data_IF_889829630022
#
_entry.id   IF_889829630022
#
_cell.length_a   1.000
_cell.length_b   1.000
_cell.length_c   1.000
_cell.angle_alpha   90.00
_cell.angle_beta   90.00
_cell.angle_gamma   90.00
#
_symmetry.space_group_name_H-M   'P 1'
#
loop_
_entity.id
_entity.type
_entity.pdbx_description
1 polymer ?
#
# COMPACT_ATOMS: atom_id res chain seq x y z
N UNK A 1 17.78 13.55 -4.78
CA UNK A 1 18.30 12.58 -5.59
C UNK A 1 18.46 12.41 -6.91
N UNK A 2 19.46 12.36 -7.97
CA UNK A 2 19.72 12.31 -8.88
C UNK A 2 18.64 11.06 -8.82
N UNK A 3 18.20 10.57 -10.32
CA UNK A 3 17.62 9.47 -10.91
C UNK A 3 16.02 9.08 -9.98
N UNK A 4 15.49 9.66 -8.92
CA UNK A 4 14.44 9.26 -8.96
C UNK A 4 13.41 9.38 -10.23
N UNK A 5 12.32 8.02 -10.57
CA UNK A 5 11.54 7.91 -11.41
C UNK A 5 10.41 7.50 -10.74
N UNK A 6 9.71 8.54 -10.64
CA UNK A 6 7.89 7.78 -10.37
C UNK A 6 7.52 7.66 -12.23
N UNK A 7 6.77 6.22 -12.02
CA UNK A 7 5.94 5.63 -13.04
C UNK A 7 4.93 4.04 -12.91
N UNK A 8 4.12 4.36 -13.52
CA UNK A 8 3.04 3.19 -13.50
C UNK A 8 3.86 1.64 -13.11
N UNK A 9 2.89 1.14 -12.43
CA UNK A 9 3.61 -0.16 -12.13
C UNK A 9 2.97 -1.40 -13.41
N UNK A 10 4.17 -2.27 -13.88
CA UNK A 10 4.33 -2.73 -14.24
C UNK A 10 4.40 -4.27 -13.91
N UNK A 11 4.35 -5.26 -15.14
CA UNK A 11 4.21 -6.94 -14.71
C UNK A 11 5.72 -7.01 -13.90
N UNK A 12 6.54 -6.41 -14.76
CA UNK A 12 7.82 -6.72 -14.31
C UNK A 12 8.84 -6.39 -13.03
N UNK A 13 7.69 -5.43 -12.75
CA UNK A 13 7.80 -4.90 -11.12
C UNK A 13 7.33 -5.56 -10.21
N UNK A 14 6.94 -6.95 -10.30
CA UNK A 14 6.10 -7.63 -9.73
C UNK A 14 6.98 -7.97 -8.31
N UNK A 15 8.13 -8.52 -8.80
CA UNK A 15 9.55 -9.16 -7.78
C UNK A 15 10.07 -8.10 -6.56
N UNK A 16 10.44 -6.89 -7.57
CA UNK A 16 10.75 -5.45 -6.89
C UNK A 16 9.76 -5.33 -5.72
N UNK A 17 8.11 -5.29 -6.00
CA UNK A 17 7.48 -4.84 -5.30
C UNK A 17 7.52 -5.22 -3.81
N UNK A 18 7.43 -7.06 -4.36
CA UNK A 18 7.56 -7.69 -3.27
C UNK A 18 8.36 -8.00 -2.35
N UNK A 19 9.64 -7.65 -2.95
CA UNK A 19 10.70 -7.18 -1.55
C UNK A 19 10.50 -5.90 -0.89
N UNK A 20 9.81 -4.81 -1.42
CA UNK A 20 9.65 -3.84 -0.73
C UNK A 20 7.85 -3.77 0.31
N UNK A 21 7.53 -4.51 -0.23
CA UNK A 21 6.28 -5.27 0.70
C UNK A 21 6.69 -5.92 1.45
N UNK A 22 7.56 -6.55 2.06
CA UNK A 22 7.95 -7.93 2.69
C UNK A 22 8.90 -7.04 3.97
N UNK A 23 9.61 -6.17 3.10
CA UNK A 23 10.05 -4.83 3.96
C UNK A 23 9.69 -4.24 4.77
N UNK A 24 8.26 -3.63 3.96
CA UNK A 24 7.18 -3.08 5.00
C UNK A 24 6.63 -3.61 5.89
N UNK A 25 6.16 -5.12 5.78
CA UNK A 25 5.43 -5.58 6.70
C UNK A 25 6.44 -6.15 8.22
N UNK A 26 7.51 -6.29 7.67
CA UNK A 26 8.58 -6.34 8.47
C UNK A 26 8.84 -5.22 9.49
N UNK A 27 8.72 -4.37 8.80
CA UNK A 27 8.97 -2.77 9.40
C UNK A 27 7.61 -2.76 10.62
N UNK A 28 6.79 -2.69 10.12
CA UNK A 28 4.95 -2.96 10.27
C UNK A 28 4.99 -3.71 11.41
N UNK A 29 4.94 -4.93 11.62
CA UNK A 29 4.63 -6.38 12.72
C UNK A 29 5.76 -6.84 13.32
N UNK A 30 7.08 -5.75 13.35
CA UNK A 30 8.32 -6.64 13.58
C UNK A 30 8.88 -8.08 14.09
N UNK A 31 8.88 -8.50 14.72
CA UNK A 31 9.47 -9.98 15.04
C UNK A 31 8.03 -10.67 14.87
N UNK A 32 7.25 -10.16 14.74
CA UNK A 32 5.69 -11.08 14.74
C UNK A 32 5.82 -11.75 13.41
N UNK A 33 6.04 -10.91 12.23
CA UNK A 33 6.43 -10.89 10.94
C UNK A 33 7.12 -12.60 10.81
N UNK A 34 8.21 -12.50 11.26
CA UNK A 34 9.84 -13.36 10.81
C UNK A 34 9.14 -14.68 11.93
N UNK A 35 8.78 -14.48 12.99
CA UNK A 35 8.16 -15.48 13.65
C UNK A 35 7.06 -16.90 12.84
N UNK A 36 6.11 -15.49 11.80
CA UNK A 36 5.10 -16.38 11.03
C UNK A 36 6.08 -17.71 9.97
N UNK A 37 4.99 -18.88 9.78
CA UNK A 37 5.45 -19.75 8.87
C UNK A 37 5.10 -18.82 7.03
N UNK A 38 4.75 -19.50 6.47
CA UNK A 38 5.28 -18.91 4.95
C UNK A 38 3.64 -18.15 4.65
N UNK A 39 2.89 -19.27 5.27
CA UNK A 39 1.26 -19.39 5.17
C UNK A 39 0.75 -18.00 6.12
N UNK A 40 1.21 -17.53 7.04
CA UNK A 40 1.53 -16.53 8.03
C UNK A 40 1.67 -15.44 7.51
N UNK A 41 2.79 -15.57 6.54
CA UNK A 41 3.49 -14.17 5.99
C UNK A 41 2.72 -13.77 4.82
N UNK A 42 2.28 -14.95 4.10
CA UNK A 42 1.63 -14.16 3.28
C UNK A 42 0.46 -13.86 3.27
N UNK A 43 -0.39 -14.26 4.20
CA UNK A 43 -1.80 -13.42 4.79
C UNK A 43 -1.80 -11.80 5.33
N UNK A 44 -0.08 -11.04 5.05
CA UNK A 44 0.12 -9.98 5.63
C UNK A 44 0.66 -9.20 4.16
N UNK A 45 1.08 -10.19 3.68
CA UNK A 45 1.59 -9.60 2.40
C UNK A 45 0.60 -8.94 1.45
N UNK A 46 1.04 -7.83 0.69
CA UNK A 46 -0.03 -6.94 -0.13
C UNK A 46 0.31 -6.88 -1.30
N UNK A 47 1.65 -7.51 -1.82
CA UNK A 47 1.58 -7.59 -3.08
C UNK A 47 1.15 -9.43 -3.80
N UNK A 48 -0.13 -9.63 -3.60
CA UNK A 48 -0.14 -11.01 -4.02
C UNK A 48 -0.58 -11.21 -5.24
N UNK A 49 -0.07 -12.44 -5.73
CA UNK A 49 -0.17 -12.67 -6.84
C UNK A 49 -1.56 -12.12 -7.84
N UNK A 50 -2.22 -12.78 -7.50
CA UNK A 50 -3.75 -13.13 -7.50
C UNK A 50 -4.27 -11.61 -7.78
N UNK A 51 -3.76 -10.59 -6.60
CA UNK A 51 -4.43 -9.38 -6.50
C UNK A 51 -3.47 -8.24 -7.55
N UNK A 52 -2.12 -8.81 -7.54
CA UNK A 52 -1.50 -7.94 -8.54
C UNK A 52 -1.80 -7.89 -10.05
N UNK A 53 -2.41 -9.13 -10.97
CA UNK A 53 -3.01 -8.65 -11.97
C UNK A 53 -4.24 -6.95 -11.55
N UNK A 54 -5.22 -7.46 -10.79
CA UNK A 54 -6.11 -6.24 -10.83
C UNK A 54 -5.45 -4.92 -10.20
N UNK A 55 -3.83 -4.37 -9.65
CA UNK A 55 -3.55 -3.37 -9.51
C UNK A 55 -2.45 -2.79 -10.76
N UNK A 56 -2.47 -3.96 -12.16
CA UNK A 56 -2.35 -3.38 -12.78
C UNK A 56 -2.83 -2.69 -13.66
N UNK A 57 -4.44 -3.14 -14.00
CA UNK A 57 -5.69 -3.08 -14.58
C UNK A 57 -5.80 -1.91 -14.20
N UNK A 58 -5.90 -1.26 -12.60
CA UNK A 58 -6.42 -0.08 -11.98
C UNK A 58 -6.17 1.19 -12.60
N UNK A 59 -4.94 1.71 -13.21
CA UNK A 59 -4.50 2.32 -14.07
C UNK A 59 -4.41 3.81 -12.61
N UNK A 60 -4.01 3.32 -11.78
CA UNK A 60 -3.56 4.22 -10.43
C UNK A 60 -2.68 3.70 -9.40
N UNK A 61 -1.96 2.69 -9.83
CA UNK A 61 -1.39 2.14 -9.56
C UNK A 61 0.42 2.69 -9.28
N UNK A 62 1.28 2.89 -8.66
CA UNK A 62 2.81 3.63 -9.11
C UNK A 62 4.02 3.02 -8.68
N UNK A 63 4.83 3.02 -9.00
CA UNK A 63 6.24 2.54 -8.48
C UNK A 63 7.59 4.08 -8.25
N UNK A 64 7.93 4.01 -7.27
CA UNK A 64 9.33 4.70 -7.36
C UNK A 64 10.50 3.81 -7.49
N UNK A 65 11.26 4.44 -8.20
CA UNK A 65 12.67 3.60 -8.92
C UNK A 65 13.67 4.62 -8.75
N UNK A 66 14.73 3.74 -8.07
CA UNK A 66 15.99 5.06 -7.62
C UNK A 66 17.06 4.31 -8.35
N UNK A 67 17.88 4.63 -9.59
CA UNK A 67 18.81 4.02 -10.35
C UNK A 67 18.29 1.92 -10.48
N UNK A 68 17.24 2.18 -11.16
CA UNK A 68 16.46 1.13 -11.66
C UNK A 68 16.12 0.02 -10.53
N UNK A 69 16.10 0.85 -9.53
CA UNK A 69 15.58 -0.07 -8.46
C UNK A 69 14.12 0.72 -7.69
N UNK A 70 13.77 -0.86 -7.55
CA UNK A 70 12.01 -0.20 -7.07
C UNK A 70 12.22 -0.19 -5.13
N UNK A 71 11.88 1.15 -4.94
CA UNK A 71 12.21 1.79 -3.71
C UNK A 71 10.96 1.98 -2.76
N UNK A 72 9.76 1.76 -3.53
CA UNK A 72 8.49 2.24 -2.85
C UNK A 72 7.25 1.61 -4.23
N UNK A 73 6.54 1.74 -3.68
CA UNK A 73 4.59 1.75 -4.49
C UNK A 73 3.36 2.20 -3.76
N UNK A 74 2.74 2.43 -4.73
CA UNK A 74 0.99 2.53 -4.77
C UNK A 74 0.68 1.93 -5.15
N UNK A 75 -0.42 1.33 -4.23
CA UNK A 75 -1.68 0.56 -4.66
C UNK A 75 -2.95 0.97 -4.80
N UNK A 76 -3.64 1.71 -5.54
CA UNK A 76 -4.58 2.23 -5.16
C UNK A 76 -6.11 1.91 -6.75
N UNK A 77 -7.10 1.76 -6.57
CA UNK A 77 -7.85 1.10 -7.62
C UNK A 77 -9.37 2.49 -7.43
N UNK A 78 -10.48 2.47 -8.45
CA UNK A 78 -11.56 3.30 -7.78
C UNK A 78 -12.55 2.21 -7.06
N UNK A 79 -13.11 2.51 -6.20
CA UNK A 79 -14.43 2.00 -6.28
C UNK A 79 -15.45 1.66 -6.45
N UNK A 80 -15.66 0.67 -7.32
CA UNK A 80 -16.80 -0.02 -7.70
C UNK A 80 -18.31 0.09 -6.53
N UNK A 81 -19.33 0.13 -7.10
CA UNK A 81 -19.49 0.62 -8.11
C UNK A 81 -19.37 2.82 -8.27
N UNK A 82 -19.05 3.07 -7.08
CA UNK A 82 -18.75 4.62 -7.23
C UNK A 82 -17.87 4.99 -7.88
N UNK A 83 -17.79 5.16 -8.94
CA UNK A 83 -17.28 6.10 -9.84
C UNK A 83 -17.03 7.24 -9.29
N UNK A 84 -15.50 7.75 -9.48
CA UNK A 84 -15.13 9.24 -9.01
C UNK A 84 -14.33 8.83 -7.64
N UNK A 85 -14.52 7.70 -7.10
CA UNK A 85 -13.56 7.48 -5.68
C UNK A 85 -12.69 6.71 -5.60
N UNK A 86 -11.26 7.35 -5.46
CA UNK A 86 -10.31 6.02 -5.17
C UNK A 86 -10.14 5.79 -3.76
N UNK A 87 -9.84 4.37 -3.53
CA UNK A 87 -9.00 4.24 -2.37
C UNK A 87 -7.81 3.41 -2.78
N UNK A 88 -6.91 3.84 -1.83
CA UNK A 88 -5.48 3.44 -1.74
C UNK A 88 -5.65 2.15 -0.62
N UNK A 89 -5.28 1.19 -1.42
CA UNK A 89 -5.19 -0.09 -0.39
C UNK A 89 -3.84 -0.22 0.38
N UNK A 90 -2.95 0.32 -0.19
CA UNK A 90 -1.52 0.13 0.30
C UNK A 90 -0.30 1.06 -0.51
N UNK A 91 0.37 1.69 0.46
CA UNK A 91 1.54 2.49 0.42
C UNK A 91 2.75 1.97 1.22
N UNK A 92 3.77 1.77 0.42
CA UNK A 92 5.00 1.54 1.12
C UNK A 92 6.28 2.09 1.06
N UNK A 93 6.84 2.22 1.02
CA UNK A 93 9.01 2.61 1.35
C UNK A 93 9.68 1.93 1.75
N UNK A 94 10.34 1.31 1.21
CA UNK A 94 11.94 0.55 1.61
C UNK A 94 12.10 1.10 2.91
N UNK A 95 11.97 0.61 4.05
CA UNK A 95 12.64 1.26 5.26
C UNK A 95 14.09 2.12 5.44
N UNK A 96 14.95 1.43 4.09
CA UNK A 96 16.52 2.21 3.98
C UNK A 96 16.16 3.79 3.34
N UNK A 97 14.97 3.63 2.47
CA UNK A 97 14.70 5.11 1.69
C UNK A 97 13.63 5.96 2.21
N UNK A 98 12.65 5.47 3.46
CA UNK A 98 12.29 6.71 4.09
C UNK A 98 12.81 7.90 4.65
N UNK A 99 12.00 8.65 5.03
CA UNK A 99 13.05 9.95 5.15
C UNK A 99 12.78 11.17 4.07
N UNK A 100 13.14 10.53 3.33
CA UNK A 100 13.46 11.38 1.42
C UNK A 100 12.08 11.64 1.17
N UNK A 101 11.03 11.61 1.25
CA UNK A 101 9.95 12.64 0.71
C UNK A 101 9.03 11.49 -0.37
N UNK A 102 9.69 10.09 -0.39
CA UNK A 102 9.46 9.35 -1.68
C UNK A 102 7.86 9.11 -1.63
N UNK A 103 7.32 8.76 -0.58
CA UNK A 103 5.99 8.41 -0.20
C UNK A 103 5.00 9.76 -0.70
N UNK A 104 5.83 11.44 -0.58
CA UNK A 104 5.05 12.36 -1.41
C UNK A 104 5.26 12.18 -2.67
N UNK A 105 6.05 11.91 -3.64
CA UNK A 105 6.37 11.54 -4.95
C UNK A 105 5.21 10.74 -5.42
N UNK A 106 4.75 9.57 -4.86
CA UNK A 106 3.91 8.49 -5.59
C UNK A 106 2.75 9.37 -4.94
N UNK A 107 2.80 10.16 -4.21
CA UNK A 107 1.44 10.60 -3.55
C UNK A 107 0.71 11.93 -5.02
N UNK A 108 1.77 12.53 -5.49
CA UNK A 108 1.61 13.66 -6.29
C UNK A 108 1.82 12.93 -7.39
N UNK A 109 1.84 12.15 -7.96
CA UNK A 109 1.77 11.22 -9.58
C UNK A 109 -0.03 10.52 -9.29
N UNK A 110 -0.13 9.68 -8.02
CA UNK A 110 -1.56 9.78 -7.98
C UNK A 110 -2.86 10.69 -7.97
N UNK A 111 -2.49 11.92 -7.55
CA UNK A 111 -3.44 13.36 -7.50
C UNK A 111 -3.35 13.69 -8.76
N UNK A 112 -2.17 13.77 -9.55
CA UNK A 112 -2.45 14.16 -10.61
C UNK A 112 -2.96 13.04 -11.62
N UNK A 113 -2.83 11.85 -11.36
CA UNK A 113 -3.14 10.93 -12.06
C UNK A 113 -5.34 11.11 -11.64
N UNK A 114 -5.71 10.75 -10.94
CA UNK A 114 -6.61 11.32 -10.11
C UNK A 114 -7.38 12.89 -10.73
N UNK A 115 -6.78 14.19 -10.51
CA UNK A 115 -7.60 15.05 -11.09
C UNK A 115 -7.54 15.60 -12.63
N UNK A 116 -6.74 14.53 -13.44
CA UNK A 116 -6.79 14.35 -14.60
C UNK A 116 -8.02 13.78 -15.59
N UNK A 117 -8.37 12.83 -14.65
CA UNK A 117 -9.40 11.72 -14.60
C UNK A 117 -11.24 12.25 -13.97
N UNK A 118 -10.46 13.33 -13.62
CA UNK A 118 -11.98 13.93 -12.63
C UNK A 118 -12.29 13.32 -11.56
N UNK A 119 -11.74 12.79 -10.86
CA UNK A 119 -11.95 11.70 -9.58
C UNK A 119 -11.77 12.90 -8.59
N UNK A 120 -13.11 12.76 -8.10
CA UNK A 120 -13.84 13.71 -6.66
C UNK A 120 -12.84 13.91 -5.26
N UNK A 121 -12.93 12.02 -4.68
CA UNK A 121 -11.83 11.36 -3.75
C UNK A 121 -11.26 10.86 -3.49
N UNK A 122 -10.24 10.80 -2.86
CA UNK A 122 -8.91 9.96 -2.51
C UNK A 122 -9.33 9.16 -1.23
N UNK A 123 -9.72 8.09 -0.87
CA UNK A 123 -9.53 7.57 0.83
C UNK A 123 -8.58 6.54 1.01
N UNK A 124 -7.96 6.24 1.76
CA UNK A 124 -7.29 5.24 2.60
C UNK A 124 -7.93 5.03 3.87
N UNK A 125 -7.53 3.87 4.48
CA UNK A 125 -7.22 3.08 5.97
C UNK A 125 -6.50 3.30 6.95
N UNK A 126 -5.96 3.73 7.88
CA UNK A 126 -5.00 3.72 8.74
C UNK A 126 -5.10 3.36 9.94
N UNK A 127 -4.30 2.10 10.20
CA UNK A 127 -4.29 1.94 12.15
C UNK A 127 -4.09 2.69 12.26
N UNK A 128 -4.66 3.15 13.76
CA UNK A 128 -4.35 4.34 14.50
C UNK A 128 -3.02 3.95 15.44
N UNK A 129 -2.45 3.05 15.40
CA UNK A 129 -0.80 2.51 15.76
C UNK A 129 0.19 3.01 14.78
N UNK A 130 0.14 3.82 13.38
CA UNK A 130 0.46 3.83 12.61
C UNK A 130 0.95 5.33 12.42
N UNK A 131 2.04 5.60 13.47
CA UNK A 131 2.19 7.56 13.21
C UNK A 131 2.98 7.36 11.84
N UNK A 132 3.81 6.85 11.34
CA UNK A 132 4.41 7.08 10.10
C UNK A 132 3.67 7.67 9.04
N UNK A 133 2.53 6.54 8.35
CA UNK A 133 1.31 6.87 7.77
C UNK A 133 0.82 7.85 8.12
N UNK A 134 0.10 8.44 9.24
CA UNK A 134 -0.58 9.02 9.87
C UNK A 134 0.17 10.05 9.38
N UNK A 135 1.49 10.79 9.37
CA UNK A 135 2.04 11.84 8.87
C UNK A 135 2.36 12.09 7.74
N UNK A 136 2.30 11.14 7.04
CA UNK A 136 2.41 11.23 5.57
C UNK A 136 1.03 11.54 4.82
N UNK A 137 -0.48 10.99 5.50
CA UNK A 137 -1.38 11.01 5.08
C UNK A 137 -1.66 12.41 4.93
N UNK A 138 -1.05 13.24 6.30
CA UNK A 138 -1.14 14.96 6.42
C UNK A 138 -0.23 15.54 5.66
N UNK A 139 1.00 14.91 5.58
CA UNK A 139 1.38 16.11 4.34
C UNK A 139 1.17 16.14 2.99
N UNK A 140 0.51 14.48 2.53
CA UNK A 140 -0.35 14.83 1.16
C UNK A 140 -1.77 15.70 1.21
N UNK A 141 -2.22 16.03 2.03
CA UNK A 141 -3.20 17.09 2.54
C UNK A 141 -4.70 16.19 3.03
N UNK A 142 -4.69 14.49 3.03
CA UNK A 142 -5.77 14.40 3.95
C UNK A 142 -6.23 14.90 4.86
N UNK A 143 -7.37 14.42 5.35
CA UNK A 143 -8.21 15.13 6.60
C UNK A 143 -7.74 13.53 7.19
N UNK A 144 -7.56 13.81 8.47
CA UNK A 144 -7.65 11.99 9.04
C UNK A 144 -8.84 12.43 9.97
N UNK A 145 -9.66 11.43 9.84
CA UNK A 145 -10.94 11.71 10.51
C UNK A 145 -10.93 10.63 11.63
N UNK A 146 -11.28 10.13 12.78
CA UNK A 146 -11.54 8.62 13.35
C UNK A 146 -12.57 8.37 12.95
N UNK A 147 -12.42 6.75 12.74
CA UNK A 147 -13.81 5.91 12.28
C UNK A 147 -13.65 4.52 13.37
N UNK A 148 -15.00 4.71 13.92
CA UNK A 148 -15.93 3.44 14.61
C UNK A 148 -16.10 2.01 13.92
N UNK A 149 -15.26 1.12 14.44
CA UNK A 149 -15.31 -0.02 13.81
C UNK A 149 -16.40 -1.33 14.83
N UNK A 150 -16.95 -1.49 14.12
CA UNK A 150 -18.24 -2.47 14.43
C UNK A 150 -17.83 -4.06 13.93
N UNK A 151 -17.72 -5.11 14.79
CA UNK A 151 -17.31 -6.60 14.27
C UNK A 151 -18.09 -7.29 15.08
N UNK A 152 -18.88 -7.86 14.27
CA UNK A 152 -19.72 -9.16 14.75
C UNK A 152 -19.10 -10.63 14.18
N UNK A 153 -18.30 -11.48 15.61
CA UNK A 153 -17.32 -12.32 15.22
C UNK A 153 -18.56 -13.64 15.24
N UNK A 154 -18.75 -14.19 13.77
CA UNK A 154 -19.05 -15.21 13.48
C UNK A 154 -19.18 -16.61 13.69
N UNK A 155 -17.36 -16.63 13.81
CA UNK A 155 -16.59 -17.96 14.35
C UNK A 155 -15.61 -17.74 15.50
N UNK A 156 -15.38 -18.80 16.10
CA UNK A 156 -14.15 -18.70 17.11
C UNK A 156 -12.97 -19.02 16.89
N UNK A 157 -11.71 -18.21 16.70
CA UNK A 157 -9.99 -19.06 16.49
C UNK A 157 -10.25 -20.08 16.65
N UNK A 158 -10.48 -21.50 16.99
CA UNK A 158 -10.30 -22.65 18.02
C UNK A 158 -10.49 -24.17 16.83
N UNK A 159 -10.77 -23.67 15.08
CA UNK A 159 -10.68 -24.84 14.66
C UNK A 159 -9.43 -24.99 13.93
N UNK A 160 -8.52 -25.23 14.37
CA UNK A 160 -7.16 -25.56 13.53
C UNK A 160 -6.41 -26.44 14.58
N UNK A 161 -7.07 -27.86 15.35
CA UNK A 161 -6.48 -28.31 16.04
C UNK A 161 -5.67 -29.66 14.75
N UNK A 162 -3.90 -29.70 15.02
CA UNK A 162 -3.74 -30.42 13.84
C UNK A 162 -4.13 -31.34 13.78
N UNK A 163 -4.19 -32.30 12.52
CA UNK A 163 -3.64 -33.59 11.99
C UNK A 163 -2.75 -33.03 10.68
#
# INVERSE_FOLDING_TARGET
MKNLVIRKLLQKDYKAVREVDIQTQRQYLGNKFDLMNKKGQEKHLVSRKNEFAINLESGYCFVASLNDKIIGFILAHETQPFLGNIYIRYIGINPQYQGHGIGMFLYKELIKKARKNKIEKITALINLDNPYSMKLHKKAGFNLKDRKEAVLQLMSPQNVRME
#
